data_IF_243022400176
#
_entry.id   IF_243022400176
#
_cell.length_a   1.000
_cell.length_b   1.000
_cell.length_c   1.000
_cell.angle_alpha   90.00
_cell.angle_beta   90.00
_cell.angle_gamma   90.00
#
_symmetry.space_group_name_H-M   'P 1'
#
loop_
_entity.id
_entity.type
_entity.pdbx_description
1 polymer ?
#
# COMPACT_ATOMS: atom_id res chain seq x y z
N UNK A 1 -9.21 -68.91 10.54
CA UNK A 1 -8.26 -68.09 10.92
C UNK A 1 -7.15 -67.76 9.94
N UNK A 2 -6.97 -68.31 9.02
CA UNK A 2 -6.33 -67.72 7.63
C UNK A 2 -7.37 -66.48 7.11
N UNK A 3 -7.94 -66.92 6.63
CA UNK A 3 -8.74 -65.75 6.23
C UNK A 3 -9.49 -64.22 7.17
N UNK A 4 -9.11 -64.71 8.23
CA UNK A 4 -9.11 -63.56 9.30
C UNK A 4 -7.80 -63.04 9.32
N UNK A 5 -6.62 -63.41 9.49
CA UNK A 5 -5.21 -62.89 9.62
C UNK A 5 -4.86 -62.16 8.25
N UNK A 6 -5.86 -62.62 7.20
CA UNK A 6 -5.18 -61.72 5.92
C UNK A 6 -6.08 -60.24 5.67
N UNK A 7 -7.37 -60.74 6.04
CA UNK A 7 -8.25 -59.03 6.64
C UNK A 7 -7.88 -58.32 7.21
N UNK A 8 -7.25 -58.67 8.50
CA UNK A 8 -6.76 -57.71 8.96
C UNK A 8 -5.30 -57.09 8.66
N UNK A 9 -4.42 -57.92 7.86
CA UNK A 9 -3.52 -57.38 7.34
C UNK A 9 -3.66 -56.16 6.10
N UNK A 10 -4.87 -56.69 5.34
CA UNK A 10 -5.60 -55.95 4.37
C UNK A 10 -5.83 -54.30 4.83
N UNK A 11 -6.26 -54.76 6.14
CA UNK A 11 -7.21 -53.57 6.87
C UNK A 11 -5.82 -52.28 7.40
N UNK A 12 -4.67 -52.91 8.26
CA UNK A 12 -3.48 -52.50 8.19
C UNK A 12 -2.65 -51.86 7.19
N UNK A 13 -2.57 -52.58 6.07
CA UNK A 13 -2.20 -51.73 5.11
C UNK A 13 -2.66 -50.49 4.47
N UNK A 14 -4.04 -50.76 4.07
CA UNK A 14 -4.90 -49.63 3.68
C UNK A 14 -5.10 -48.25 5.04
N UNK A 15 -5.08 -48.66 6.58
CA UNK A 15 -4.83 -47.31 7.64
C UNK A 15 -3.10 -46.93 7.06
N UNK A 16 -2.07 -47.80 6.76
CA UNK A 16 -0.96 -46.96 6.59
C UNK A 16 -1.17 -46.24 5.66
N UNK A 17 -1.29 -46.60 4.44
CA UNK A 17 -1.47 -46.23 2.96
C UNK A 17 -2.50 -44.46 3.17
N UNK A 18 -3.50 -44.80 3.94
CA UNK A 18 -3.77 -43.42 4.37
C UNK A 18 -3.42 -42.41 5.16
N UNK A 19 -2.71 -43.08 6.17
CA UNK A 19 -1.94 -41.91 7.01
C UNK A 19 -0.64 -41.29 6.58
N UNK A 20 -0.41 -42.37 5.35
CA UNK A 20 0.80 -41.34 4.54
C UNK A 20 0.50 -40.60 3.95
N UNK A 21 -0.79 -40.55 3.13
CA UNK A 21 -1.28 -39.50 2.61
C UNK A 21 -1.46 -38.11 3.44
N UNK A 22 -2.34 -38.76 5.04
CA UNK A 22 -2.74 -37.57 5.58
C UNK A 22 -1.07 -36.21 5.95
N UNK A 23 0.26 -37.55 6.29
CA UNK A 23 1.29 -36.94 6.86
C UNK A 23 1.83 -36.13 5.61
N UNK A 24 1.91 -36.52 3.94
CA UNK A 24 2.31 -35.62 2.92
C UNK A 24 1.27 -34.21 3.02
N UNK A 25 -0.04 -35.00 3.36
CA UNK A 25 -1.29 -33.17 3.26
C UNK A 25 -0.82 -32.35 4.68
N UNK A 26 -0.38 -32.95 5.48
CA UNK A 26 -0.01 -31.55 6.99
C UNK A 26 1.49 -31.10 6.51
N UNK A 27 2.09 -32.49 5.93
CA UNK A 27 3.57 -31.20 5.45
C UNK A 27 3.55 -30.33 4.59
N UNK A 28 2.94 -30.56 3.58
CA UNK A 28 2.31 -29.40 2.87
C UNK A 28 1.68 -28.17 3.15
N UNK A 29 0.64 -28.02 4.28
CA UNK A 29 -0.07 -27.71 4.95
C UNK A 29 0.83 -26.92 5.80
N UNK A 30 2.21 -27.23 6.81
CA UNK A 30 3.40 -26.55 6.96
C UNK A 30 4.09 -25.88 6.10
N UNK A 31 4.35 -26.22 4.93
CA UNK A 31 5.24 -25.39 4.39
C UNK A 31 4.77 -24.07 3.79
N UNK A 32 3.53 -24.04 3.30
CA UNK A 32 2.35 -23.06 3.40
C UNK A 32 3.00 -22.22 4.42
N UNK A 33 1.89 -22.79 5.62
CA UNK A 33 2.44 -21.67 6.84
C UNK A 33 3.33 -21.27 6.97
N UNK A 34 4.60 -21.94 6.93
CA UNK A 34 5.81 -21.29 7.21
C UNK A 34 6.33 -19.92 6.16
N UNK A 35 5.70 -19.81 4.76
CA UNK A 35 5.60 -19.34 3.68
C UNK A 35 4.85 -17.93 3.72
N UNK A 36 3.95 -18.19 4.32
CA UNK A 36 2.81 -17.45 4.95
C UNK A 36 3.33 -16.56 6.07
N UNK A 37 4.47 -17.29 7.46
CA UNK A 37 5.18 -16.40 8.15
C UNK A 37 5.79 -15.76 7.63
N UNK A 38 6.90 -16.07 6.67
CA UNK A 38 7.90 -15.26 6.46
C UNK A 38 7.50 -14.18 5.74
N UNK A 39 6.64 -14.35 5.02
CA UNK A 39 5.21 -13.06 4.13
C UNK A 39 5.41 -12.21 5.28
N UNK A 40 4.34 -12.48 6.12
CA UNK A 40 4.07 -11.81 7.53
C UNK A 40 5.43 -11.50 8.27
N UNK A 41 6.82 -11.55 8.54
CA UNK A 41 7.46 -11.29 9.01
C UNK A 41 8.20 -9.76 8.27
N UNK A 42 8.50 -10.01 6.65
CA UNK A 42 8.80 -9.15 5.80
C UNK A 42 7.90 -7.72 6.20
N UNK A 43 6.40 -7.98 6.32
CA UNK A 43 5.52 -7.54 5.95
C UNK A 43 5.75 -6.46 7.47
N UNK A 44 5.87 -6.73 8.50
CA UNK A 44 5.77 -5.82 9.53
C UNK A 44 7.12 -5.40 9.87
N UNK A 45 8.38 -6.06 9.34
CA UNK A 45 9.62 -5.05 8.91
C UNK A 45 9.19 -4.00 8.18
N UNK A 46 8.74 -3.72 6.99
CA UNK A 46 8.24 -3.18 6.09
C UNK A 46 7.43 -1.95 6.71
N UNK A 47 6.31 -2.18 7.55
CA UNK A 47 5.34 -1.33 8.63
C UNK A 47 6.23 -0.40 8.74
N UNK A 48 7.53 -1.68 10.32
CA UNK A 48 8.46 -0.60 11.45
C UNK A 48 8.98 0.80 10.71
N UNK A 49 9.61 0.15 9.25
CA UNK A 49 9.93 1.03 8.22
C UNK A 49 9.90 2.65 8.23
N UNK A 50 8.51 1.71 7.94
CA UNK A 50 7.27 3.18 6.94
C UNK A 50 6.81 3.72 8.46
N UNK A 51 6.33 3.53 9.17
CA UNK A 51 5.98 4.23 10.95
C UNK A 51 7.17 4.72 11.20
N UNK A 52 8.37 4.43 11.03
CA UNK A 52 9.60 5.20 11.73
C UNK A 52 10.13 6.27 10.58
N UNK A 53 9.73 6.37 9.44
CA UNK A 53 9.63 7.29 8.36
C UNK A 53 8.60 8.31 8.55
N UNK A 54 7.46 7.84 8.78
CA UNK A 54 5.98 9.09 9.18
C UNK A 54 6.26 9.59 10.38
N UNK A 55 7.20 9.17 11.35
CA UNK A 55 8.08 9.96 12.65
C UNK A 55 8.48 11.03 12.23
N UNK A 56 9.98 10.98 11.58
CA UNK A 56 10.69 11.72 11.04
C UNK A 56 9.92 12.86 10.10
N UNK A 57 9.28 12.47 9.05
CA UNK A 57 8.34 13.09 8.31
C UNK A 57 7.62 14.50 8.94
N UNK A 58 6.54 13.84 10.52
CA UNK A 58 6.01 14.67 11.15
C UNK A 58 6.87 15.66 11.67
N UNK A 59 8.24 14.84 12.63
CA UNK A 59 9.22 15.70 13.58
C UNK A 59 9.39 16.86 12.39
N UNK A 60 9.65 16.87 11.14
CA UNK A 60 10.62 17.52 10.02
C UNK A 60 9.35 18.79 10.14
N UNK A 61 8.25 18.78 10.00
CA UNK A 61 7.12 19.54 9.68
C UNK A 61 6.55 19.72 10.65
N UNK A 62 6.55 19.48 11.93
CA UNK A 62 6.52 20.23 12.82
C UNK A 62 7.87 21.32 13.53
N UNK A 63 8.95 20.79 13.02
CA UNK A 63 10.05 21.67 13.37
C UNK A 63 10.30 22.57 12.19
N UNK A 64 9.29 22.60 11.26
CA UNK A 64 9.39 23.64 9.79
C UNK A 64 10.77 23.34 9.09
N UNK A 65 11.34 22.14 9.10
CA UNK A 65 12.42 21.60 8.66
C UNK A 65 11.94 21.17 6.53
N UNK A 66 10.81 20.62 7.09
CA UNK A 66 9.89 20.65 5.77
C UNK A 66 9.19 21.64 5.50
N UNK A 67 9.52 22.48 4.64
CA UNK A 67 8.67 23.80 3.93
C UNK A 67 8.07 22.96 3.29
N UNK A 68 6.68 22.69 3.01
CA UNK A 68 5.39 22.80 2.35
C UNK A 68 5.79 24.03 1.95
N UNK A 69 6.21 24.39 1.05
CA UNK A 69 6.56 26.01 0.74
C UNK A 69 4.49 25.81 -0.03
N UNK A 70 3.89 26.94 0.39
CA UNK A 70 3.07 26.90 -0.40
C UNK A 70 3.07 27.77 -1.44
N UNK A 71 3.02 26.63 -2.44
CA UNK A 71 3.19 27.19 -3.78
C UNK A 71 2.82 28.75 -3.54
N UNK A 72 3.76 30.22 -3.79
CA UNK A 72 3.26 31.07 -3.76
C UNK A 72 1.74 30.86 -4.48
N UNK A 73 0.70 30.95 -4.13
CA UNK A 73 -0.50 31.53 -5.14
C UNK A 73 -0.21 32.96 -5.40
N UNK A 74 0.43 32.84 -6.24
CA UNK A 74 1.17 34.08 -7.00
C UNK A 74 -0.10 35.31 -7.24
N UNK A 75 0.03 36.29 -6.20
CA UNK A 75 -1.07 37.34 -6.52
C UNK A 75 -1.91 37.55 -7.22
N UNK A 76 -3.10 36.41 -8.03
CA UNK A 76 -3.67 36.77 -8.92
C UNK A 76 -4.02 38.07 -8.94
N UNK A 77 -3.86 38.79 -10.15
CA UNK A 77 -3.97 39.93 -11.11
C UNK A 77 -5.65 40.15 -10.69
N UNK A 78 -5.67 41.29 -9.68
CA UNK A 78 -7.17 41.59 -9.09
C UNK A 78 -7.41 42.21 -10.31
N UNK A 79 -9.07 41.76 -10.70
CA UNK A 79 -9.77 42.47 -11.59
C UNK A 79 -9.96 44.22 -11.51
N UNK A 80 -9.72 45.39 -12.39
CA UNK A 80 -10.03 46.35 -11.90
C UNK A 80 -11.73 47.14 -12.22
N UNK A 81 -11.79 47.79 -11.06
CA UNK A 81 -13.26 47.99 -11.01
C UNK A 81 -13.99 48.56 -11.96
N UNK A 82 -14.90 47.94 -12.86
CA UNK A 82 -15.54 48.81 -14.01
C UNK A 82 -16.09 49.94 -13.75
N UNK A 83 -15.51 50.70 -14.59
CA UNK A 83 -15.90 52.38 -14.44
C UNK A 83 -16.95 52.77 -15.69
N UNK A 84 -17.84 51.58 -15.72
CA UNK A 84 -18.65 51.96 -16.68
C UNK A 84 -19.02 52.23 -18.33
N UNK A 85 -17.39 52.36 -18.82
CA UNK A 85 -16.80 51.97 -20.46
C UNK A 85 -16.04 50.98 -20.53
N UNK A 86 -15.80 50.15 -21.74
CA UNK A 86 -15.26 48.91 -22.02
C UNK A 86 -13.78 49.49 -22.81
N UNK A 87 -12.78 49.52 -22.48
CA UNK A 87 -11.75 49.55 -23.08
C UNK A 87 -10.88 48.04 -23.12
N UNK A 88 -10.68 47.66 -24.41
CA UNK A 88 -10.14 46.79 -25.02
C UNK A 88 -8.89 46.70 -24.01
N UNK A 89 -8.05 47.04 -24.20
CA UNK A 89 -6.61 47.54 -23.81
C UNK A 89 -6.54 46.85 -22.72
N UNK A 90 -7.27 47.46 -21.50
CA UNK A 90 -7.72 46.97 -20.36
C UNK A 90 -7.60 45.52 -20.30
N UNK A 91 -8.70 44.95 -20.91
CA UNK A 91 -8.94 43.43 -20.77
C UNK A 91 -7.83 42.63 -21.68
N UNK A 92 -6.94 43.03 -22.53
CA UNK A 92 -6.21 42.34 -23.28
C UNK A 92 -4.89 42.44 -22.35
N UNK A 93 -4.51 43.25 -21.31
CA UNK A 93 -3.66 43.22 -20.56
C UNK A 93 -3.79 42.52 -19.15
N UNK A 94 -5.36 42.15 -19.17
CA UNK A 94 -5.87 41.52 -17.91
C UNK A 94 -5.63 39.72 -18.10
N UNK A 95 -5.79 39.85 -19.24
CA UNK A 95 -5.73 38.59 -20.31
C UNK A 95 -4.45 38.13 -20.26
N UNK A 96 -3.84 38.44 -20.48
CA UNK A 96 -2.13 38.67 -20.86
C UNK A 96 -1.68 38.26 -19.75
N UNK A 97 -2.21 39.00 -18.13
CA UNK A 97 -1.40 38.85 -16.93
C UNK A 97 -1.36 37.43 -16.77
N UNK A 98 -2.98 36.93 -16.86
CA UNK A 98 -3.30 35.62 -16.06
C UNK A 98 -3.07 34.75 -17.09
N UNK A 99 -2.29 34.89 -18.21
CA UNK A 99 -1.82 33.65 -19.27
C UNK A 99 -0.50 33.58 -18.11
N UNK A 100 0.16 34.47 -17.52
CA UNK A 100 1.50 34.31 -16.59
C UNK A 100 1.28 33.14 -15.58
N UNK A 101 0.12 32.71 -14.79
CA UNK A 101 -0.54 31.95 -13.71
C UNK A 101 -0.95 30.86 -14.45
N UNK A 102 -1.00 29.98 -15.42
CA UNK A 102 -1.45 28.78 -15.89
C UNK A 102 -0.38 28.18 -16.60
#
# INVERSE_FOLDING_TARGET
MQGALNAAVDGLAQRSESLEAELVSIKDEIVAIRTEQDQVATMREEFEALKTELIALRGAVANGTVMLQPTPRSDAPKPKEFNGHREAKVVDNFLWSMEQYF
#
